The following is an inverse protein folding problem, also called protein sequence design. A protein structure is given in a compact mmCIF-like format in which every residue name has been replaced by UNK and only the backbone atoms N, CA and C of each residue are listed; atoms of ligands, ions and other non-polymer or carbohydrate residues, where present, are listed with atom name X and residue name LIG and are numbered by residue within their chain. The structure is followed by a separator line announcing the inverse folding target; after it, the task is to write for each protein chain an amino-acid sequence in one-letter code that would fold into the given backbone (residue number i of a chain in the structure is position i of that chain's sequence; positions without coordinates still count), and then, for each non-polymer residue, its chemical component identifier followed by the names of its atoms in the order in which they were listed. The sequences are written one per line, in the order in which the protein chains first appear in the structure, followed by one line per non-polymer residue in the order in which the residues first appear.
data_IF_891540612958
#
_entry.id   IF_891540612958
#
_cell.length_a   1.000
_cell.length_b   1.000
_cell.length_c   1.000
_cell.angle_alpha   90.00
_cell.angle_beta   90.00
_cell.angle_gamma   90.00
#
_symmetry.space_group_name_H-M   'P 1'
#
loop_
_entity.id
_entity.type
_entity.pdbx_description
1 polymer ?
#
# COMPACT_ATOMS: atom_id res chain seq x y z
N UNK A 1 -8.49 -58.67 15.09
CA UNK A 1 -9.51 -58.49 16.07
C UNK A 1 -9.79 -56.67 15.98
N UNK A 2 -10.72 -56.75 16.13
CA UNK A 2 -11.54 -54.82 16.40
C UNK A 2 -11.73 -55.53 17.99
N UNK A 3 -10.78 -54.47 18.51
CA UNK A 3 -11.04 -54.68 20.38
C UNK A 3 -12.56 -53.85 20.77
N UNK A 4 -13.58 -54.55 21.10
CA UNK A 4 -15.01 -53.89 21.54
C UNK A 4 -15.29 -52.62 21.93
N UNK A 5 -14.43 -52.44 22.46
CA UNK A 5 -13.87 -51.27 22.88
C UNK A 5 -14.03 -50.13 22.42
N UNK A 6 -13.42 -49.77 21.23
CA UNK A 6 -13.18 -48.19 20.70
C UNK A 6 -14.25 -48.47 18.95
N UNK A 7 -14.55 -49.40 18.72
CA UNK A 7 -15.63 -49.61 17.41
C UNK A 7 -15.92 -48.35 17.08
N UNK A 8 -15.01 -47.42 16.40
CA UNK A 8 -15.04 -46.27 15.67
C UNK A 8 -15.61 -46.37 14.34
N UNK A 9 -15.13 -47.91 13.09
CA UNK A 9 -15.82 -48.14 12.06
C UNK A 9 -17.07 -48.32 12.15
N UNK A 10 -17.34 -48.92 13.45
CA UNK A 10 -18.90 -49.61 13.26
C UNK A 10 -19.85 -48.17 13.30
N UNK A 11 -19.64 -46.96 13.76
CA UNK A 11 -19.90 -45.66 13.50
C UNK A 11 -20.57 -45.18 12.17
N UNK A 12 -19.61 -45.86 11.49
CA UNK A 12 -19.83 -45.83 9.63
C UNK A 12 -20.82 -46.38 8.98
N UNK A 13 -21.45 -47.00 9.30
CA UNK A 13 -22.09 -48.53 8.67
C UNK A 13 -23.22 -48.56 8.45
N UNK A 14 -24.29 -49.31 8.10
CA UNK A 14 -25.20 -49.53 8.11
C UNK A 14 -25.82 -47.96 7.87
N UNK A 15 -25.79 -47.00 6.97
CA UNK A 15 -26.24 -45.74 7.32
C UNK A 15 -26.41 -45.00 8.57
N UNK A 16 -25.01 -44.77 8.87
CA UNK A 16 -24.95 -44.52 10.72
C UNK A 16 -26.07 -44.77 11.94
N UNK A 17 -26.45 -46.47 11.21
CA UNK A 17 -27.62 -46.67 13.27
C UNK A 17 -26.92 -46.90 14.17
N UNK A 18 -25.52 -47.34 14.13
CA UNK A 18 -25.15 -46.86 15.21
C UNK A 18 -24.47 -45.77 16.01
N UNK A 19 -24.29 -44.80 15.16
CA UNK A 19 -24.18 -43.09 16.08
C UNK A 19 -25.62 -43.06 16.40
N UNK A 20 -26.73 -43.07 15.54
CA UNK A 20 -28.36 -42.57 15.68
C UNK A 20 -28.72 -43.63 17.10
N UNK A 21 -28.35 -44.83 17.58
CA UNK A 21 -28.01 -45.63 18.82
C UNK A 21 -27.10 -44.65 19.37
N UNK A 22 -26.16 -44.12 19.33
CA UNK A 22 -25.01 -42.77 20.36
C UNK A 22 -26.14 -41.50 20.60
N UNK A 23 -26.51 -41.34 19.54
CA UNK A 23 -27.43 -40.36 19.66
C UNK A 23 -28.64 -40.26 20.82
N UNK A 24 -29.23 -41.47 20.70
CA UNK A 24 -30.45 -41.90 21.33
C UNK A 24 -29.87 -42.21 23.13
N UNK A 25 -28.58 -42.79 23.02
CA UNK A 25 -28.07 -42.84 24.45
C UNK A 25 -27.96 -41.28 25.01
N UNK A 26 -26.83 -40.29 24.26
CA UNK A 26 -26.88 -39.37 24.89
C UNK A 26 -28.08 -38.70 24.83
N UNK A 27 -29.48 -38.74 24.29
CA UNK A 27 -30.32 -37.98 24.73
C UNK A 27 -31.15 -38.07 25.97
N UNK A 28 -31.10 -39.68 25.84
CA UNK A 28 -31.56 -40.56 27.37
C UNK A 28 -30.64 -39.79 28.74
N UNK A 29 -29.10 -39.91 28.51
CA UNK A 29 -28.47 -39.23 29.17
C UNK A 29 -28.83 -38.21 29.72
N UNK A 30 -29.02 -37.07 28.72
CA UNK A 30 -29.09 -35.22 28.84
C UNK A 30 -30.40 -35.21 30.10
N UNK A 31 -31.62 -35.94 29.56
CA UNK A 31 -32.36 -36.14 30.20
C UNK A 31 -32.68 -36.75 32.01
N UNK A 32 -31.68 -37.81 32.03
CA UNK A 32 -31.11 -38.09 33.68
C UNK A 32 -30.38 -36.81 33.93
N UNK A 33 -29.67 -36.31 33.20
CA UNK A 33 -28.64 -36.01 34.15
C UNK A 33 -28.93 -34.02 33.93
N UNK A 34 -29.30 -33.27 33.44
CA UNK A 34 -29.67 -32.32 33.01
C UNK A 34 -31.29 -32.34 32.30
N UNK A 35 -32.30 -32.15 33.18
CA UNK A 35 -33.29 -32.23 32.88
C UNK A 35 -34.25 -30.98 32.47
N UNK A 36 -33.95 -30.06 32.83
CA UNK A 36 -34.12 -28.63 32.37
C UNK A 36 -33.25 -28.27 30.81
N UNK A 37 -32.07 -28.54 30.82
CA UNK A 37 -31.84 -28.33 29.29
C UNK A 37 -32.64 -29.68 28.43
N UNK A 38 -32.51 -30.66 28.57
CA UNK A 38 -33.49 -31.61 27.76
C UNK A 38 -35.16 -31.47 27.62
N UNK A 39 -35.61 -30.16 28.29
CA UNK A 39 -37.05 -29.84 28.36
C UNK A 39 -37.18 -28.77 27.34
N UNK A 40 -35.67 -27.90 27.66
CA UNK A 40 -35.87 -26.33 26.65
C UNK A 40 -35.48 -27.23 25.27
N UNK A 41 -34.58 -28.21 25.10
CA UNK A 41 -34.03 -28.84 23.91
C UNK A 41 -35.65 -29.63 22.96
N UNK A 42 -36.40 -30.26 24.00
CA UNK A 42 -37.54 -30.92 23.28
C UNK A 42 -38.11 -30.10 22.93
N UNK A 43 -38.54 -28.37 24.09
CA UNK A 43 -39.46 -26.98 22.83
C UNK A 43 -39.20 -26.88 21.88
N UNK A 44 -37.96 -26.37 21.68
CA UNK A 44 -37.35 -26.43 20.67
C UNK A 44 -36.97 -27.11 19.69
N UNK A 45 -37.02 -28.54 19.66
CA UNK A 45 -36.94 -29.74 18.66
C UNK A 45 -35.27 -29.71 18.28
N UNK A 46 -34.17 -29.56 19.22
CA UNK A 46 -33.30 -29.54 18.94
C UNK A 46 -32.75 -31.04 19.65
N UNK A 47 -32.49 -31.70 18.18
CA UNK A 47 -31.46 -33.30 18.21
C UNK A 47 -30.62 -33.16 18.50
N UNK A 48 -29.99 -34.35 18.98
CA UNK A 48 -28.60 -34.73 19.34
C UNK A 48 -28.07 -34.97 17.96
N UNK A 49 -28.66 -35.06 16.79
CA UNK A 49 -27.92 -35.46 15.66
C UNK A 49 -27.56 -33.57 14.96
N UNK A 50 -28.17 -33.05 15.25
CA UNK A 50 -27.99 -31.26 14.70
C UNK A 50 -26.54 -31.13 15.43
N UNK A 51 -25.81 -31.46 16.74
CA UNK A 51 -24.84 -30.82 17.59
C UNK A 51 -23.64 -32.01 17.69
N UNK A 52 -23.86 -33.14 17.82
CA UNK A 52 -23.29 -33.91 18.47
C UNK A 52 -22.47 -35.01 17.22
N UNK A 53 -23.42 -35.01 15.85
CA UNK A 53 -22.68 -35.80 15.08
C UNK A 53 -20.74 -35.63 14.64
N UNK A 54 -20.51 -34.64 14.40
CA UNK A 54 -18.97 -34.89 14.80
C UNK A 54 -17.97 -35.07 16.38
N UNK A 55 -18.80 -34.88 17.28
CA UNK A 55 -18.54 -35.32 18.77
C UNK A 55 -17.95 -36.89 18.62
N UNK A 56 -19.13 -37.78 18.50
CA UNK A 56 -18.20 -39.28 18.07
C UNK A 56 -18.19 -39.43 16.79
N UNK A 57 -17.95 -39.28 15.48
CA UNK A 57 -17.48 -39.56 14.33
C UNK A 57 -16.02 -39.34 14.55
N UNK A 58 -15.70 -37.74 15.01
CA UNK A 58 -14.51 -37.53 14.85
C UNK A 58 -13.48 -37.05 16.10
N UNK A 59 -14.11 -37.68 17.37
CA UNK A 59 -13.72 -38.02 18.75
C UNK A 59 -12.87 -36.58 19.36
N UNK A 60 -14.45 -35.44 18.49
CA UNK A 60 -13.77 -33.70 18.39
C UNK A 60 -12.76 -33.20 18.19
N UNK A 61 -12.24 -34.62 17.40
CA UNK A 61 -10.68 -33.48 16.88
C UNK A 61 -11.52 -32.37 15.28
N UNK A 62 -12.55 -32.35 15.30
CA UNK A 62 -12.91 -31.34 13.84
C UNK A 62 -13.12 -30.40 14.43
N UNK A 63 -13.46 -29.72 15.77
CA UNK A 63 -13.59 -28.22 16.24
C UNK A 63 -13.06 -28.01 17.36
N UNK A 64 -12.64 -28.92 18.33
CA UNK A 64 -11.73 -28.33 19.28
C UNK A 64 -10.44 -28.02 19.03
N UNK A 65 -10.15 -27.53 20.43
CA UNK A 65 -8.57 -26.90 19.86
C UNK A 65 -7.57 -28.51 20.95
N UNK A 66 -6.16 -28.39 19.96
CA UNK A 66 -5.98 -29.99 20.36
C UNK A 66 -5.18 -29.95 21.46
N UNK A 67 -5.00 -29.20 22.38
CA UNK A 67 -5.02 -29.81 23.37
C UNK A 67 -5.88 -30.24 24.39
N UNK A 68 -7.08 -30.02 24.35
CA UNK A 68 -8.10 -30.31 24.55
C UNK A 68 -8.51 -32.18 24.04
N UNK A 69 -8.34 -32.12 22.90
CA UNK A 69 -8.10 -33.13 21.65
C UNK A 69 -7.51 -34.21 22.40
N UNK A 70 -6.11 -33.75 22.67
CA UNK A 70 -5.25 -34.62 22.94
C UNK A 70 -5.58 -35.68 24.84
N UNK A 71 -6.65 -35.01 25.67
CA UNK A 71 -6.96 -35.17 26.06
C UNK A 71 -8.32 -36.48 26.95
N UNK A 72 -8.85 -35.80 25.49
CA UNK A 72 -10.31 -36.86 25.27
C UNK A 72 -9.65 -37.71 24.52
N UNK A 73 -8.66 -37.81 23.49
CA UNK A 73 -8.14 -39.37 23.12
C UNK A 73 -7.27 -39.95 24.40
N UNK A 74 -6.61 -39.45 25.32
CA UNK A 74 -6.07 -40.54 26.57
C UNK A 74 -7.05 -41.17 27.16
N UNK A 75 -8.24 -40.62 27.54
CA UNK A 75 -9.06 -40.87 28.02
C UNK A 75 -10.38 -42.05 26.90
N UNK A 76 -10.19 -41.53 26.14
CA UNK A 76 -11.03 -42.46 24.85
C UNK A 76 -10.34 -43.71 24.59
N UNK A 77 -8.67 -43.72 25.11
CA UNK A 77 -7.71 -44.73 25.03
C UNK A 77 -8.22 -45.51 26.34
N UNK A 78 -8.43 -45.10 27.36
CA UNK A 78 -8.45 -45.71 28.59
C UNK A 78 -9.97 -46.26 28.70
N UNK A 79 -10.66 -45.98 28.31
CA UNK A 79 -12.34 -46.13 28.61
C UNK A 79 -13.30 -46.24 26.97
N UNK A 80 -12.86 -46.09 26.11
CA UNK A 80 -13.56 -46.43 25.09
C UNK A 80 -15.03 -45.24 24.76
N UNK A 81 -15.96 -45.21 24.34
CA UNK A 81 -17.15 -44.75 24.28
C UNK A 81 -17.79 -44.37 25.34
N UNK A 82 -17.42 -44.77 26.55
CA UNK A 82 -18.02 -44.54 27.54
C UNK A 82 -17.56 -42.83 28.24
N UNK A 83 -15.94 -42.86 27.59
CA UNK A 83 -15.62 -41.47 28.20
C UNK A 83 -16.05 -40.41 27.28
N UNK A 84 -16.26 -40.62 26.26
CA UNK A 84 -17.46 -39.81 24.78
C UNK A 84 -18.50 -39.09 25.23
N UNK A 85 -18.90 -40.00 26.08
CA UNK A 85 -20.40 -39.82 27.01
C UNK A 85 -19.95 -38.61 28.12
N UNK A 86 -19.18 -39.39 28.78
CA UNK A 86 -18.71 -38.34 29.64
C UNK A 86 -18.34 -36.99 29.33
N UNK A 87 -17.41 -36.69 28.33
CA UNK A 87 -16.68 -35.41 27.69
C UNK A 87 -17.94 -34.79 27.16
N UNK A 88 -19.20 -35.44 26.45
CA UNK A 88 -20.18 -34.70 26.10
C UNK A 88 -21.43 -33.80 27.01
N UNK A 89 -21.47 -34.95 28.36
CA UNK A 89 -22.47 -34.18 29.12
C UNK A 89 -21.66 -33.37 29.80
N UNK A 90 -20.46 -33.39 29.99
CA UNK A 90 -19.51 -32.14 30.76
C UNK A 90 -19.52 -30.75 29.77
N UNK A 91 -19.74 -30.89 28.74
CA UNK A 91 -19.66 -29.89 27.79
C UNK A 91 -20.78 -29.28 27.83
N UNK A 92 -22.18 -29.61 27.98
CA UNK A 92 -23.42 -29.71 28.02
C UNK A 92 -24.04 -28.94 29.53
N UNK A 93 -23.29 -29.66 30.91
CA UNK A 93 -23.57 -28.92 32.03
C UNK A 93 -22.44 -27.72 32.12
N UNK A 94 -21.17 -27.41 31.74
CA UNK A 94 -20.55 -26.43 32.03
C UNK A 94 -21.05 -25.41 31.36
N UNK A 95 -22.22 -25.38 30.03
CA UNK A 95 -22.55 -24.44 29.03
C UNK A 95 -24.32 -24.92 29.72
N UNK A 96 -24.46 -24.91 30.50
CA UNK A 96 -26.47 -25.41 30.91
C UNK A 96 -27.08 -23.96 30.91
N UNK A 97 -26.54 -22.92 32.15
CA UNK A 97 -26.75 -21.55 32.02
C UNK A 97 -26.93 -20.57 30.52
N UNK A 98 -25.88 -20.74 29.40
CA UNK A 98 -26.50 -20.31 28.63
C UNK A 98 -26.82 -20.51 27.65
N UNK A 99 -27.57 -22.16 27.19
CA UNK A 99 -28.22 -22.53 26.72
C UNK A 99 -29.21 -22.50 26.56
N UNK A 100 -29.99 -22.89 28.16
CA UNK A 100 -31.48 -22.58 28.16
C UNK A 100 -31.75 -20.81 28.10
N UNK A 101 -30.50 -20.23 28.00
CA UNK A 101 -31.00 -18.20 27.16
C UNK A 101 -31.67 -18.43 26.05
N UNK A 102 -31.16 -19.34 25.18
CA UNK A 102 -31.15 -19.25 23.96
C UNK A 102 -32.20 -20.16 23.42
N UNK A 103 -32.52 -19.65 21.74
CA UNK A 103 -33.50 -20.13 20.99
C UNK A 103 -32.74 -20.67 20.32
N UNK A 104 -33.35 -21.72 19.26
CA UNK A 104 -32.86 -22.86 18.06
C UNK A 104 -31.82 -22.01 17.50
N UNK A 105 -31.86 -21.20 16.71
CA UNK A 105 -30.38 -20.60 16.11
C UNK A 105 -29.57 -20.46 16.82
N UNK A 106 -29.68 -19.84 18.09
CA UNK A 106 -28.75 -18.84 18.89
C UNK A 106 -28.16 -21.09 19.79
N UNK A 107 -28.70 -21.82 20.01
CA UNK A 107 -27.94 -22.92 20.36
C UNK A 107 -27.36 -23.78 19.54
N UNK A 108 -27.76 -23.35 17.70
CA UNK A 108 -26.52 -24.07 16.78
C UNK A 108 -25.42 -23.41 16.56
N UNK A 109 -25.42 -21.85 16.75
CA UNK A 109 -24.70 -20.83 16.52
C UNK A 109 -23.47 -21.36 17.60
N UNK A 110 -24.57 -21.21 19.20
CA UNK A 110 -23.49 -21.30 20.45
C UNK A 110 -22.17 -23.02 20.15
N UNK A 111 -23.64 -23.97 19.60
CA UNK A 111 -22.47 -25.18 19.28
C UNK A 111 -21.06 -25.39 18.24
N UNK A 112 -21.60 -24.36 17.18
CA UNK A 112 -20.60 -24.25 15.89
C UNK A 112 -19.60 -23.23 16.67
N UNK A 113 -19.64 -22.22 17.37
CA UNK A 113 -18.83 -21.28 17.43
C UNK A 113 -17.95 -21.19 18.72
N UNK A 114 -19.42 -20.87 19.60
CA UNK A 114 -19.14 -20.42 21.36
C UNK A 114 -17.97 -21.38 22.35
N UNK A 115 -18.97 -22.46 21.93
CA UNK A 115 -18.26 -23.75 22.94
C UNK A 115 -17.19 -24.36 22.59
N UNK A 116 -16.46 -24.32 21.37
CA UNK A 116 -15.05 -24.30 21.00
C UNK A 116 -13.77 -23.32 21.24
N UNK A 117 -14.42 -22.14 21.40
CA UNK A 117 -13.66 -20.94 21.87
C UNK A 117 -13.22 -20.87 23.24
N UNK A 118 -13.98 -21.85 23.80
CA UNK A 118 -14.05 -21.75 25.68
C UNK A 118 -13.43 -22.75 26.08
N UNK A 119 -12.50 -23.67 25.25
CA UNK A 119 -11.53 -24.42 25.54
C UNK A 119 -9.88 -24.37 24.67
N UNK A 120 -9.89 -23.26 24.65
CA UNK A 120 -8.33 -22.87 24.09
C UNK A 120 -8.12 -22.51 25.63
N UNK A 121 -8.46 -21.98 26.90
CA UNK A 121 -7.74 -22.06 28.00
C UNK A 121 -7.19 -23.65 28.67
N UNK A 122 -6.53 -23.76 29.17
CA UNK A 122 -6.16 -24.94 29.13
C UNK A 122 -6.82 -25.53 30.74
N UNK A 123 -6.47 -24.02 31.41
CA UNK A 123 -7.92 -24.37 32.57
C UNK A 123 -8.86 -25.08 32.65
N UNK A 124 -9.50 -24.47 31.84
CA UNK A 124 -11.17 -25.22 31.07
C UNK A 124 -11.34 -26.49 30.48
N UNK A 125 -10.10 -26.61 30.21
CA UNK A 125 -9.96 -28.22 29.42
C UNK A 125 -9.70 -29.19 30.70
N UNK A 126 -8.87 -28.76 31.48
CA UNK A 126 -8.83 -29.63 32.76
C UNK A 126 -9.48 -29.72 33.64
N UNK A 127 -10.54 -28.79 33.83
CA UNK A 127 -11.97 -29.10 34.59
C UNK A 127 -12.50 -30.11 33.83
N UNK A 128 -12.83 -29.35 32.52
CA UNK A 128 -13.74 -30.34 31.64
C UNK A 128 -13.40 -32.10 31.82
N UNK A 129 -12.06 -32.11 31.85
CA UNK A 129 -11.48 -33.72 31.68
C UNK A 129 -11.76 -34.62 32.98
N UNK A 130 -11.46 -33.44 34.08
CA UNK A 130 -11.82 -34.36 35.33
C UNK A 130 -13.40 -34.00 35.71
N UNK A 131 -14.02 -33.34 35.33
CA UNK A 131 -15.74 -33.45 35.15
C UNK A 131 -16.27 -34.55 34.43
N UNK A 132 -15.62 -34.74 33.10
CA UNK A 132 -16.31 -36.20 32.55
C UNK A 132 -15.56 -37.18 33.28
N UNK A 133 -14.42 -37.26 33.68
CA UNK A 133 -14.05 -38.22 34.28
C UNK A 133 -14.64 -39.08 35.33
N UNK A 134 -14.97 -37.74 36.35
CA UNK A 134 -16.49 -37.96 37.56
C UNK A 134 -17.69 -38.09 37.16
N UNK A 135 -17.86 -37.85 36.00
CA UNK A 135 -18.97 -38.66 35.36
C UNK A 135 -19.05 -40.61 34.76
N UNK A 136 -19.52 -40.67 35.86
CA UNK A 136 -19.50 -42.03 35.77
C UNK A 136 -20.59 -42.98 35.20
N UNK A 137 -20.82 -43.31 33.98
CA UNK A 137 -21.51 -43.67 33.19
C UNK A 137 -21.61 -44.67 33.36
N UNK A 138 -23.23 -45.60 33.67
CA UNK A 138 -23.40 -46.49 34.25
C UNK A 138 -24.07 -47.28 32.88
N UNK A 139 -22.87 -48.43 32.22
CA UNK A 139 -22.89 -49.13 31.18
C UNK A 139 -24.02 -49.90 31.09
N UNK A 140 -24.91 -50.59 32.19
CA UNK A 140 -25.88 -51.34 32.02
C UNK A 140 -26.95 -50.33 31.66
N UNK A 141 -27.02 -49.41 32.06
CA UNK A 141 -28.04 -48.29 31.84
C UNK A 141 -27.53 -47.81 29.96
N UNK A 142 -26.29 -47.70 29.38
CA UNK A 142 -26.17 -47.56 28.22
C UNK A 142 -26.97 -48.45 27.40
N UNK A 143 -26.51 -49.85 27.83
CA UNK A 143 -27.11 -50.79 27.42
C UNK A 143 -28.78 -50.97 27.06
N UNK A 144 -29.36 -50.86 28.07
CA UNK A 144 -30.76 -50.75 28.43
C UNK A 144 -31.49 -49.59 27.31
N UNK A 145 -30.78 -48.33 27.34
CA UNK A 145 -31.09 -47.20 26.20
C UNK A 145 -30.71 -48.00 24.81
N UNK A 146 -29.81 -48.50 24.65
CA UNK A 146 -29.47 -49.30 23.23
C UNK A 146 -30.88 -50.29 22.70
N UNK A 147 -30.79 -51.23 23.85
CA UNK A 147 -32.20 -51.89 23.69
C UNK A 147 -33.27 -51.14 23.22
N UNK A 148 -33.89 -50.40 24.09
CA UNK A 148 -35.17 -49.25 23.70
C UNK A 148 -34.86 -48.63 23.10
N UNK A 149 -34.05 -48.16 21.90
CA UNK A 149 -33.47 -47.30 20.56
C UNK A 149 -34.25 -48.91 19.58
N UNK A 150 -33.69 -49.62 19.62
CA UNK A 150 -33.88 -50.70 18.61
C UNK A 150 -35.43 -51.34 18.79
N UNK A 151 -36.00 -51.70 20.07
CA UNK A 151 -37.34 -51.78 20.16
C UNK A 151 -38.34 -50.65 19.47
N UNK A 152 -38.53 -49.25 19.76
CA UNK A 152 -38.84 -48.16 19.09
C UNK A 152 -38.85 -48.39 17.97
N UNK A 153 -37.44 -48.45 17.46
CA UNK A 153 -37.44 -48.63 15.75
C UNK A 153 -37.74 -49.51 15.09
N UNK A 154 -38.22 -50.77 15.65
CA UNK A 154 -38.63 -51.72 15.17
C UNK A 154 -40.07 -51.95 15.43
N UNK A 155 -40.84 -51.24 16.38
CA UNK A 155 -42.47 -50.67 16.33
C UNK A 155 -42.45 -49.95 15.86
N UNK A 156 -41.90 -48.79 15.69
CA UNK A 156 -42.20 -47.91 14.06
C UNK A 156 -42.33 -48.45 12.64
N UNK A 157 -41.04 -48.98 12.70
CA UNK A 157 -40.81 -50.59 11.00
C UNK A 157 -41.89 -51.23 11.40
N UNK A 158 -43.03 -51.89 12.07
CA UNK A 158 -43.70 -52.62 12.21
C UNK A 158 -45.04 -51.62 11.81
N UNK A 159 -45.15 -50.51 12.37
CA UNK A 159 -46.27 -49.49 12.31
C UNK A 159 -46.55 -48.51 10.68
N UNK A 160 -45.53 -48.57 10.49
CA UNK A 160 -45.44 -47.52 9.21
C UNK A 160 -45.84 -49.04 8.21
N UNK A 161 -46.68 -48.61 7.23
CA UNK A 161 -47.12 -49.96 5.96
C UNK A 161 -46.22 -49.25 5.10
N UNK A 162 -45.38 -50.06 4.38
CA UNK A 162 -44.15 -50.52 3.54
C UNK A 162 -44.63 -49.65 2.53
N UNK A 163 -45.55 -49.92 1.93
CA UNK A 163 -45.91 -48.66 0.72
C UNK A 163 -46.36 -47.01 1.25
N UNK A 164 -46.26 -47.04 2.25
CA UNK A 164 -46.73 -45.41 2.91
C UNK A 164 -45.32 -44.75 3.15
N UNK A 165 -44.62 -45.64 3.57
CA UNK A 165 -43.01 -45.13 4.13
C UNK A 165 -42.20 -44.91 2.55
N UNK A 166 -42.45 -45.80 1.43
CA UNK A 166 -41.95 -45.95 0.23
C UNK A 166 -42.67 -44.39 -0.45
N UNK A 167 -43.83 -44.23 -0.67
CA UNK A 167 -44.75 -43.10 -1.39
C UNK A 167 -43.84 -41.69 -0.69
N UNK A 168 -43.88 -41.48 0.93
CA UNK A 168 -42.98 -40.15 1.45
C UNK A 168 -42.02 -40.40 1.27
N UNK A 169 -40.89 -41.17 1.26
CA UNK A 169 -39.61 -41.43 0.74
C UNK A 169 -39.55 -40.74 -0.66
N UNK A 170 -40.07 -41.72 -2.15
CA UNK A 170 -40.53 -40.99 -3.39
C UNK A 170 -40.98 -39.46 -3.07
N UNK A 171 -41.73 -38.83 -2.29
CA UNK A 171 -42.01 -37.53 -2.01
C UNK A 171 -41.02 -36.45 -1.42
N UNK A 172 -39.91 -37.11 -0.82
CA UNK A 172 -38.94 -36.46 -0.05
C UNK A 172 -37.89 -36.32 -1.17
N UNK A 173 -37.56 -37.82 -1.54
CA UNK A 173 -36.51 -37.66 -2.85
C UNK A 173 -36.80 -36.86 -4.23
N UNK A 174 -37.99 -36.42 -4.85
CA UNK A 174 -38.57 -35.78 -5.84
C UNK A 174 -38.53 -34.37 -5.34
N UNK A 175 -38.84 -34.07 -4.35
CA UNK A 175 -38.71 -32.66 -3.44
C UNK A 175 -36.88 -32.31 -3.26
N UNK A 176 -36.34 -33.33 -3.27
CA UNK A 176 -34.73 -33.17 -2.90
C UNK A 176 -34.15 -32.98 -4.19
N UNK A 177 -34.91 -33.95 -5.15
CA UNK A 177 -33.74 -33.55 -6.89
C UNK A 177 -34.37 -32.53 -7.38
N UNK A 178 -35.82 -32.12 -7.57
CA UNK A 178 -36.28 -30.32 -7.65
C UNK A 178 -35.76 -29.36 -7.05
N UNK A 179 -35.31 -29.41 -5.97
CA UNK A 179 -34.67 -28.36 -5.01
C UNK A 179 -33.09 -28.25 -5.86
N UNK A 180 -32.34 -29.57 -6.02
CA UNK A 180 -30.96 -29.28 -6.16
C UNK A 180 -30.16 -29.40 -7.35
N UNK A 181 -32.31 -29.19 -8.05
CA UNK A 181 -32.06 -29.12 -10.05
C UNK A 181 -32.35 -27.66 -9.87
N UNK A 182 -33.14 -26.67 -9.11
CA UNK A 182 -33.35 -25.72 -8.87
C UNK A 182 -31.90 -24.92 -8.61
N UNK A 183 -30.84 -25.41 -7.87
CA UNK A 183 -29.76 -25.01 -7.19
C UNK A 183 -28.63 -24.87 -8.20
N UNK A 184 -28.80 -25.71 -9.05
CA UNK A 184 -27.66 -26.14 -10.11
C UNK A 184 -28.21 -25.15 -11.44
N UNK A 185 -29.25 -25.08 -11.35
CA UNK A 185 -29.93 -23.73 -12.54
C UNK A 185 -29.14 -22.02 -12.35
N UNK A 186 -29.87 -22.06 -10.97
CA UNK A 186 -29.57 -21.04 -9.96
C UNK A 186 -27.52 -20.69 -10.26
N UNK A 187 -26.69 -21.65 -10.11
CA UNK A 187 -25.62 -21.78 -10.01
C UNK A 187 -24.64 -21.55 -11.71
N UNK A 188 -25.17 -22.22 -12.36
CA UNK A 188 -25.42 -21.96 -13.69
C UNK A 188 -25.12 -20.80 -14.02
N UNK A 189 -26.50 -20.05 -13.97
CA UNK A 189 -26.93 -18.56 -14.07
C UNK A 189 -25.49 -17.61 -13.54
N UNK A 190 -24.80 -18.14 -12.42
CA UNK A 190 -24.51 -17.00 -11.51
C UNK A 190 -23.40 -17.65 -12.38
N UNK A 191 -22.58 -18.22 -12.52
CA UNK A 191 -21.55 -18.69 -13.63
C UNK A 191 -21.59 -18.19 -14.81
N UNK A 192 -22.58 -18.11 -15.76
CA UNK A 192 -22.31 -17.52 -17.23
C UNK A 192 -22.66 -16.10 -16.65
N UNK A 193 -23.10 -15.33 -16.15
CA UNK A 193 -22.93 -14.11 -15.28
C UNK A 193 -21.55 -13.36 -14.97
N UNK A 194 -21.06 -14.14 -14.51
CA UNK A 194 -19.72 -14.16 -14.25
C UNK A 194 -18.55 -14.47 -15.26
N UNK A 195 -18.97 -15.22 -16.48
CA UNK A 195 -18.28 -15.36 -17.18
C UNK A 195 -17.92 -14.51 -17.96
N UNK A 196 -19.20 -13.53 -18.29
CA UNK A 196 -19.62 -12.57 -18.70
C UNK A 196 -19.25 -11.30 -18.73
N UNK A 197 -19.38 -10.78 -17.29
CA UNK A 197 -18.51 -9.75 -16.42
C UNK A 197 -16.98 -9.81 -16.60
N UNK A 198 -16.28 -11.51 -16.64
CA UNK A 198 -14.91 -11.45 -16.56
C UNK A 198 -13.98 -11.12 -17.88
N UNK A 199 -15.66 -11.42 -18.84
CA UNK A 199 -14.71 -11.31 -20.56
C UNK A 199 -15.16 -9.79 -20.22
N UNK A 200 -15.95 -9.24 -20.12
CA UNK A 200 -15.88 -7.95 -20.24
C UNK A 200 -14.70 -6.83 -19.44
N UNK A 201 -13.76 -7.62 -18.41
CA UNK A 201 -13.47 -7.10 -18.08
C UNK A 201 -12.16 -7.25 -18.95
N UNK A 202 -11.75 -8.27 -19.16
CA UNK A 202 -10.54 -8.79 -19.63
C UNK A 202 -10.47 -8.04 -21.30
N UNK A 203 -11.83 -8.27 -21.81
CA UNK A 203 -12.04 -6.91 -23.04
C UNK A 203 -11.30 -5.39 -22.64
N UNK A 204 -11.51 -5.04 -22.07
CA UNK A 204 -11.19 -3.43 -21.15
C UNK A 204 -9.57 -3.53 -20.72
N UNK A 205 -9.24 -4.43 -20.52
CA UNK A 205 -7.44 -4.64 -19.61
C UNK A 205 -6.71 -4.59 -21.21
N UNK A 206 -7.15 -5.54 -21.91
CA UNK A 206 -6.48 -5.65 -23.55
C UNK A 206 -6.41 -4.61 -24.35
N UNK A 207 -7.56 -3.82 -24.22
CA UNK A 207 -7.70 -2.23 -24.51
C UNK A 207 -7.28 -1.54 -24.21
N UNK A 208 -6.86 -1.19 -22.57
CA UNK A 208 -5.99 -0.37 -21.98
C UNK A 208 -4.17 -0.96 -22.19
N UNK A 209 -3.93 -1.88 -22.67
CA UNK A 209 -2.73 -2.75 -22.78
C UNK A 209 -2.40 -2.05 -24.16
N UNK A 210 -3.29 -2.28 -25.00
CA UNK A 210 -2.63 -1.60 -26.27
C UNK A 210 -2.43 -0.03 -26.19
N UNK A 211 -3.47 0.70 -25.57
CA UNK A 211 -3.26 2.08 -25.25
C UNK A 211 -1.71 2.77 -24.91
N UNK A 212 -1.76 2.00 -23.65
CA UNK A 212 0.10 1.62 -23.13
C UNK A 212 0.49 1.69 -23.94
N UNK A 213 0.60 0.73 -24.89
CA UNK A 213 1.91 0.01 -25.74
C UNK A 213 1.60 1.40 -26.96
N UNK A 214 0.80 1.81 -27.25
CA UNK A 214 0.46 3.14 -28.40
C UNK A 214 1.51 4.13 -27.60
N UNK A 215 1.25 4.64 -26.38
CA UNK A 215 2.22 6.05 -25.79
C UNK A 215 3.58 5.82 -25.47
N UNK A 216 3.69 4.31 -25.27
CA UNK A 216 5.17 3.85 -24.76
C UNK A 216 6.04 3.98 -26.34
N UNK A 217 5.39 3.77 -27.23
CA UNK A 217 6.19 3.06 -28.77
C UNK A 217 6.23 5.04 -28.91
N UNK A 218 5.41 6.13 -29.03
CA UNK A 218 4.92 7.55 -29.26
C UNK A 218 6.34 7.84 -28.22
N UNK A 219 6.13 7.69 -26.93
CA UNK A 219 7.41 7.96 -25.86
C UNK A 219 9.17 7.81 -26.63
N UNK A 220 9.06 6.65 -26.70
CA UNK A 220 10.50 5.81 -27.33
C UNK A 220 10.95 6.51 -28.45
N UNK A 221 10.06 6.97 -29.67
CA UNK A 221 10.56 7.75 -30.50
C UNK A 221 10.61 9.30 -30.22
N UNK A 222 10.48 10.26 -29.20
CA UNK A 222 10.27 11.18 -28.87
C UNK A 222 11.80 11.03 -28.26
N UNK A 223 12.31 10.28 -27.16
CA UNK A 223 13.35 10.27 -26.63
C UNK A 223 14.72 9.68 -27.13
N UNK A 224 14.47 9.26 -28.62
CA UNK A 224 15.26 8.94 -29.89
C UNK A 224 15.38 10.10 -30.45
N UNK A 225 14.69 10.90 -30.94
CA UNK A 225 15.06 12.28 -31.42
C UNK A 225 15.91 13.01 -30.26
N UNK A 226 15.13 13.01 -29.30
CA UNK A 226 15.80 14.02 -28.08
C UNK A 226 17.27 13.66 -27.99
N UNK A 227 17.74 12.62 -27.82
CA UNK A 227 19.07 12.15 -27.75
C UNK A 227 19.69 12.36 -28.73
N UNK A 228 19.30 12.36 -30.35
CA UNK A 228 19.91 12.55 -31.62
C UNK A 228 20.35 14.23 -31.37
N UNK A 229 19.21 14.96 -31.44
CA UNK A 229 19.46 16.41 -31.09
C UNK A 229 20.79 16.85 -29.58
N UNK A 230 20.42 16.06 -28.69
CA UNK A 230 21.92 16.02 -27.26
C UNK A 230 23.20 15.82 -28.14
N UNK A 231 23.09 14.57 -29.24
CA UNK A 231 24.48 14.22 -29.87
C UNK A 231 24.89 15.37 -30.74
N UNK A 232 23.97 16.21 -31.78
CA UNK A 232 24.31 16.94 -32.43
C UNK A 232 25.01 18.28 -31.58
N UNK A 233 24.20 18.58 -30.54
CA UNK A 233 24.54 20.07 -29.79
C UNK A 233 26.08 19.74 -29.00
N UNK A 234 26.29 18.77 -28.56
CA UNK A 234 27.34 17.97 -27.93
C UNK A 234 28.91 18.07 -29.22
N UNK A 235 28.37 17.73 -30.62
CA UNK A 235 29.39 17.62 -31.39
C UNK A 235 29.72 19.36 -31.52
N UNK A 236 28.59 20.27 -31.82
CA UNK A 236 28.58 21.88 -32.40
C UNK A 236 29.48 22.55 -30.72
N UNK A 237 29.29 21.61 -29.77
CA UNK A 237 29.82 22.26 -28.30
C UNK A 237 31.14 21.99 -28.76
N UNK A 238 31.78 20.82 -29.17
CA UNK A 238 33.23 20.27 -29.14
C UNK A 238 34.08 21.03 -30.02
N UNK A 239 33.15 21.21 -31.51
CA UNK A 239 33.73 21.86 -32.98
C UNK A 239 34.09 23.46 -32.29
N UNK A 240 33.01 24.35 -31.23
CA UNK A 240 33.47 25.08 -31.16
C UNK A 240 34.46 25.51 -30.00
N UNK A 241 34.54 24.47 -28.86
CA UNK A 241 35.86 24.52 -28.45
C UNK A 241 36.91 24.39 -29.17
N UNK A 242 37.37 23.57 -30.23
CA UNK A 242 38.33 23.07 -30.82
C UNK A 242 38.74 24.65 -31.30
N UNK A 243 37.67 25.38 -31.53
CA UNK A 243 38.07 26.55 -32.33
C UNK A 243 38.51 27.83 -31.91
N UNK A 244 37.77 27.79 -30.35
CA UNK A 244 37.83 28.84 -29.34
C UNK A 244 39.97 28.39 -29.15
N UNK A 245 40.37 26.99 -28.81
CA UNK A 245 41.20 26.59 -28.32
C UNK A 245 42.33 26.93 -29.60
N UNK A 246 42.08 27.24 -30.73
CA UNK A 246 42.98 27.52 -32.16
C UNK A 246 43.16 28.56 -32.00
N UNK A 247 42.00 29.85 -31.69
CA UNK A 247 42.24 30.78 -31.18
C UNK A 247 43.21 31.74 -30.22
N UNK A 248 42.84 31.15 -29.16
CA UNK A 248 43.49 31.22 -28.27
C UNK A 248 45.21 30.68 -28.31
N UNK A 249 45.51 29.57 -28.92
CA UNK A 249 46.91 29.53 -29.37
C UNK A 249 47.71 30.57 -30.53
N UNK A 250 46.73 31.14 -31.43
CA UNK A 250 47.21 32.02 -32.28
C UNK A 250 47.03 33.28 -31.04
N UNK A 251 46.38 33.64 -29.97
CA UNK A 251 46.82 34.89 -29.26
C UNK A 251 47.46 34.90 -28.61
N UNK A 252 47.65 33.55 -27.96
CA UNK A 252 49.45 33.55 -27.38
C UNK A 252 50.94 33.49 -28.25
N UNK A 253 50.61 32.76 -29.62
CA UNK A 253 51.89 33.16 -30.10
C UNK A 253 51.59 34.80 -30.93
N UNK A 254 50.78 35.96 -31.26
CA UNK A 254 50.56 37.13 -31.22
C UNK A 254 51.41 38.11 -29.71
N UNK A 255 50.83 37.13 -28.87
CA UNK A 255 51.26 37.94 -27.46
C UNK A 255 52.54 37.65 -27.72
N UNK A 256 53.44 36.67 -27.83
CA UNK A 256 54.80 36.10 -27.59
C UNK A 256 55.55 37.47 -28.85
N UNK A 257 55.04 37.46 -30.17
CA UNK A 257 55.60 38.72 -30.91
C UNK A 257 55.31 39.72 -30.33
N UNK A 258 54.64 40.25 -29.77
CA UNK A 258 54.59 41.48 -29.28
C UNK A 258 55.86 41.95 -27.93
N UNK A 259 55.57 40.67 -26.98
CA UNK A 259 56.23 40.67 -26.25
C UNK A 259 58.20 41.04 -26.69
N UNK A 260 58.07 40.15 -28.00
CA UNK A 260 59.79 40.11 -28.93
C UNK A 260 59.77 41.93 -29.11
N UNK A 261 58.71 42.24 -29.58
CA UNK A 261 59.02 43.51 -30.29
C UNK A 261 58.90 44.48 -29.45
N UNK A 262 58.11 44.49 -28.08
CA UNK A 262 58.31 45.76 -27.18
C UNK A 262 59.60 45.41 -26.52
N UNK A 263 60.77 44.38 -26.73
CA UNK A 263 62.32 44.21 -26.05
C UNK A 263 62.96 44.74 -27.19
N UNK A 264 62.75 44.09 -28.86
CA UNK A 264 63.50 45.11 -29.66
C UNK A 264 63.41 46.20 -29.78
N UNK A 265 61.79 47.15 -29.34
CA UNK A 265 62.10 48.56 -29.26
C UNK A 265 63.23 49.15 -27.70
N UNK A 266 62.92 48.59 -26.74
CA UNK A 266 63.55 48.98 -25.61
C UNK A 266 64.98 49.11 -26.22
N UNK A 267 65.84 47.72 -26.72
CA UNK A 267 66.95 47.81 -27.08
C UNK A 267 67.55 49.19 -27.56
N UNK A 268 66.64 49.51 -28.98
CA UNK A 268 66.87 50.41 -29.74
C UNK A 268 66.52 51.61 -28.73
N UNK A 269 65.96 52.20 -28.27
CA UNK A 269 65.42 53.20 -27.45
C UNK A 269 66.74 53.30 -27.03
N UNK A 270 67.17 52.61 -25.96
CA UNK A 270 68.39 52.50 -25.06
C UNK A 270 69.35 52.68 -26.04
N UNK A 271 69.51 52.46 -27.21
CA UNK A 271 70.78 52.52 -28.51
C UNK A 271 70.74 54.03 -28.43
N UNK A 272 69.54 54.70 -28.73
CA UNK A 272 69.28 56.16 -28.96
C UNK A 272 69.36 56.87 -28.08
N UNK A 273 69.71 56.64 -26.76
CA UNK A 273 69.69 57.09 -25.59
C UNK A 273 70.87 57.60 -25.48
N UNK A 274 71.85 56.30 -25.46
CA UNK A 274 73.33 56.29 -25.63
C UNK A 274 74.08 57.12 -26.49
N UNK A 275 73.40 57.69 -27.55
CA UNK A 275 73.67 58.12 -29.19
C UNK A 275 73.82 59.70 -28.36
N UNK A 276 72.32 59.43 -28.13
CA UNK A 276 71.80 61.56 -27.77
C UNK A 276 72.70 61.78 -26.32
N UNK A 277 72.85 60.92 -25.26
CA UNK A 277 74.04 61.44 -24.05
C UNK A 277 75.33 61.71 -25.15
N UNK A 278 76.17 60.76 -25.75
CA UNK A 278 77.64 60.97 -26.57
C UNK A 278 77.51 62.37 -27.42
N UNK A 279 76.19 62.92 -28.28
CA UNK A 279 76.49 64.05 -28.67
C UNK A 279 76.33 65.05 -27.86
N UNK A 280 75.61 64.95 -26.29
CA UNK A 280 74.98 65.81 -25.98
C UNK A 280 76.31 65.89 -25.01
N UNK A 281 77.17 65.11 -24.73
CA UNK A 281 78.57 65.25 -23.78
C UNK A 281 79.69 66.08 -25.16
N UNK A 282 79.80 65.79 -26.05
CA UNK A 282 80.53 66.11 -27.16
C UNK A 282 80.27 67.76 -27.13
N UNK A 283 78.74 67.81 -27.02
CA UNK A 283 78.14 69.05 -27.31
C UNK A 283 78.49 69.99 -26.45
N UNK A 284 79.02 69.73 -24.90
CA UNK A 284 78.94 70.37 -23.79
C UNK A 284 80.82 70.37 -23.57
N UNK A 285 81.32 69.71 -24.18
CA UNK A 285 82.80 70.00 -24.37
C UNK A 285 83.01 71.29 -25.48
N UNK A 286 81.92 71.27 -26.24
CA UNK A 286 82.31 72.24 -27.73
C UNK A 286 81.51 73.37 -27.00
N UNK A 287 80.73 73.49 -26.28
CA UNK A 287 80.44 74.85 -25.21
C UNK A 287 81.12 75.29 -24.54
N UNK A 288 82.11 74.01 -23.38
CA UNK A 288 82.97 74.45 -22.57
C UNK A 288 83.91 75.07 -23.40
N UNK A 289 84.50 74.98 -24.55
CA UNK A 289 85.66 75.69 -25.48
C UNK A 289 85.34 76.75 -26.27
N UNK A 290 84.41 77.46 -26.14
CA UNK A 290 83.51 78.45 -26.96
C UNK A 290 84.11 79.91 -26.19
N UNK A 291 84.47 81.16 -26.61
CA UNK A 291 83.96 82.24 -26.03
C UNK A 291 82.88 82.98 -25.88
N UNK A 292 82.75 84.00 -24.56
CA UNK A 292 81.30 83.96 -24.51
C UNK A 292 80.45 84.43 -25.52
N UNK A 293 81.30 85.38 -26.21
CA UNK A 293 80.04 85.64 -27.62
C UNK A 293 79.82 84.73 -28.87
N UNK A 294 80.29 83.13 -28.24
CA UNK A 294 80.20 82.32 -29.31
C UNK A 294 78.78 81.25 -28.13
N UNK A 295 78.90 81.49 -26.77
CA UNK A 295 77.38 80.38 -25.76
C UNK A 295 76.56 80.99 -25.89
N UNK A 296 76.32 82.45 -26.25
CA UNK A 296 74.90 82.98 -26.60
C UNK A 296 74.33 82.84 -27.96
N UNK A 297 75.19 82.43 -29.07
CA UNK A 297 74.45 81.91 -29.61
C UNK A 297 73.75 80.27 -30.53
N UNK A 298 74.81 79.98 -29.35
CA UNK A 298 74.52 77.96 -29.26
C UNK A 298 73.16 77.92 -28.23
N UNK A 299 73.30 78.88 -27.45
CA UNK A 299 72.04 78.91 -26.29
C UNK A 299 70.72 79.72 -27.38
N UNK A 300 70.84 80.34 -27.99
CA UNK A 300 69.48 80.66 -28.66
C UNK A 300 69.12 79.48 -30.03
N UNK A 301 70.18 78.75 -30.55
CA UNK A 301 69.57 77.69 -31.31
C UNK A 301 68.74 77.04 -30.44
N UNK A 302 68.33 76.58 -29.06
CA UNK A 302 67.63 75.90 -28.49
C UNK A 302 66.36 76.23 -27.26
N UNK A 303 65.97 77.32 -28.00
CA UNK A 303 64.79 77.57 -27.93
C UNK A 303 63.46 76.31 -28.62
N UNK A 304 62.49 75.73 -28.21
CA UNK A 304 62.09 74.69 -29.28
C UNK A 304 60.91 76.00 -29.75
N UNK A 305 60.79 75.85 -31.04
CA UNK A 305 59.30 76.25 -31.52
C UNK A 305 58.02 76.35 -30.95
N UNK A 306 57.34 77.26 -29.72
CA UNK A 306 56.14 77.15 -29.80
C UNK A 306 55.37 77.87 -30.77
N UNK A 307 54.62 77.07 -31.56
CA UNK A 307 53.75 76.94 -33.02
C UNK A 307 53.26 76.24 -33.77
N UNK A 308 52.29 75.37 -32.81
CA UNK A 308 50.52 74.86 -33.07
C UNK A 308 50.56 74.83 -34.81
N UNK A 309 50.86 73.20 -34.97
CA UNK A 309 49.67 73.18 -36.18
C UNK A 309 48.89 72.27 -35.87
N UNK A 310 47.70 72.57 -36.36
CA UNK A 310 46.35 71.47 -35.80
C UNK A 310 46.49 69.98 -36.49
N UNK A 311 45.87 69.43 -35.15
CA UNK A 311 45.01 68.34 -35.74
C UNK A 311 43.97 68.31 -36.51
N UNK A 312 43.93 66.70 -36.67
CA UNK A 312 42.67 66.71 -37.56
C UNK A 312 42.37 65.07 -36.70
N UNK A 313 41.63 65.01 -35.80
CA UNK A 313 41.17 63.83 -35.75
C UNK A 313 41.63 62.55 -34.86
N UNK A 314 41.58 62.32 -33.27
CA UNK A 314 41.20 61.46 -32.68
C UNK A 314 39.75 61.04 -33.46
N UNK A 315 39.20 60.63 -33.41
CA UNK A 315 38.22 59.03 -32.81
C UNK A 315 38.74 58.99 -32.08
N UNK A 316 37.93 59.41 -31.12
CA UNK A 316 37.91 58.61 -29.89
C UNK A 316 36.02 58.38 -30.02
N UNK A 317 35.99 57.29 -30.13
CA UNK A 317 34.48 56.63 -29.52
C UNK A 317 34.31 56.79 -28.03
N UNK A 318 33.27 57.67 -27.50
CA UNK A 318 32.95 58.11 -26.28
C UNK A 318 32.43 56.99 -25.74
N UNK A 319 33.67 56.49 -24.17
CA UNK A 319 33.41 55.40 -23.48
C UNK A 319 32.36 56.89 -22.25
N UNK A 320 30.99 56.88 -22.74
CA UNK A 320 29.94 57.58 -21.82
C UNK A 320 29.86 56.81 -21.11
N UNK A 321 30.18 57.04 -19.25
CA UNK A 321 29.67 56.41 -18.34
C UNK A 321 28.06 56.65 -17.94
N UNK A 322 27.69 55.23 -17.76
CA UNK A 322 27.21 55.07 -16.67
C UNK A 322 26.46 56.27 -16.01
N UNK A 323 24.86 56.33 -16.69
CA UNK A 323 23.82 56.56 -15.60
C UNK A 323 22.99 55.34 -15.48
N UNK A 324 22.79 55.11 -14.34
CA UNK A 324 21.92 54.13 -13.48
C UNK A 324 20.57 54.83 -13.50
N UNK A 325 19.98 54.45 -13.95
CA UNK A 325 18.17 54.60 -13.94
C UNK A 325 17.45 53.55 -14.49
N UNK A 326 16.96 52.89 -14.31
CA UNK A 326 15.71 52.12 -14.61
C UNK A 326 14.32 52.88 -15.80
N UNK A 327 14.72 51.59 -16.46
CA UNK A 327 13.32 51.22 -17.63
C UNK A 327 13.77 49.87 -18.04
N UNK A 328 12.67 49.07 -16.82
CA UNK A 328 12.49 47.47 -17.19
C UNK A 328 12.97 47.02 -19.12
N UNK A 329 14.15 45.69 -18.29
CA UNK A 329 14.16 44.77 -18.93
C UNK A 329 12.84 43.94 -19.70
N UNK A 330 13.29 43.65 -21.45
CA UNK A 330 12.52 42.71 -22.02
C UNK A 330 13.12 41.41 -21.43
N UNK A 331 12.09 40.98 -20.49
CA UNK A 331 12.51 39.08 -19.91
C UNK A 331 12.58 38.67 -21.53
N UNK A 332 13.35 37.63 -21.52
CA UNK A 332 13.78 36.79 -22.49
C UNK A 332 12.34 35.80 -22.69
N UNK A 333 11.20 35.99 -23.95
CA UNK A 333 10.05 35.82 -24.43
C UNK A 333 9.83 33.82 -23.99
N UNK A 334 10.79 33.03 -24.18
CA UNK A 334 11.08 31.96 -23.60
C UNK A 334 10.64 31.77 -21.78
N UNK A 335 11.29 32.57 -21.35
CA UNK A 335 11.03 32.56 -19.54
C UNK A 335 9.46 32.77 -19.13
N UNK A 336 9.52 34.02 -19.92
CA UNK A 336 7.70 34.26 -19.51
C UNK A 336 6.96 33.68 -20.03
N UNK A 337 7.33 32.45 -21.13
CA UNK A 337 6.42 31.64 -21.71
C UNK A 337 6.41 30.03 -20.90
N UNK A 338 7.45 29.56 -20.07
CA UNK A 338 7.45 28.54 -19.04
C UNK A 338 7.34 29.28 -18.16
N UNK A 339 7.14 30.68 -17.51
CA UNK A 339 6.52 30.74 -16.16
C UNK A 339 5.26 30.90 -16.39
N UNK A 340 4.54 31.36 -18.01
CA UNK A 340 2.85 30.85 -17.94
C UNK A 340 2.55 29.65 -18.03
N UNK A 341 3.15 28.91 -18.68
CA UNK A 341 2.85 27.20 -18.70
C UNK A 341 3.03 27.01 -17.29
N UNK A 342 3.55 26.88 -16.33
CA UNK A 342 3.84 26.41 -14.93
C UNK A 342 2.81 27.27 -14.15
N UNK A 343 2.23 28.50 -14.81
CA UNK A 343 0.80 29.19 -14.38
C UNK A 343 -0.01 28.21 -14.21
N UNK A 344 -0.18 27.75 -15.68
CA UNK A 344 -1.35 27.42 -16.43
C UNK A 344 -1.49 25.72 -15.36
N UNK A 345 -0.28 24.76 -15.36
CA UNK A 345 -0.33 24.04 -14.55
C UNK A 345 -0.98 24.06 -13.24
N UNK A 346 -0.13 25.05 -12.24
CA UNK A 346 -0.58 25.56 -11.30
C UNK A 346 -2.28 25.45 -10.65
N UNK A 347 -2.91 26.12 -12.21
CA UNK A 347 -3.63 26.45 -12.46
C UNK A 347 -5.26 24.83 -12.00
N UNK A 348 -4.25 24.29 -13.34
CA UNK A 348 -4.98 22.86 -13.51
C UNK A 348 -4.67 21.69 -12.25
N UNK A 349 -4.02 21.63 -11.21
CA UNK A 349 -3.50 20.96 -10.53
C UNK A 349 -4.26 21.89 -9.09
N UNK A 350 -4.70 23.33 -8.80
CA UNK A 350 -5.72 23.98 -8.06
C UNK A 350 -6.97 23.23 -8.36
N UNK A 351 -7.37 23.09 -9.58
CA UNK A 351 -8.90 22.55 -10.17
C UNK A 351 -8.68 21.42 -9.29
N UNK A 352 -8.22 20.33 -10.02
CA UNK A 352 -8.14 19.19 -9.98
C UNK A 352 -8.05 18.72 -7.91
N UNK A 353 -7.27 19.37 -7.28
CA UNK A 353 -7.51 19.42 -6.09
C UNK A 353 -8.87 19.91 -5.50
N UNK A 354 -9.36 21.10 -5.82
CA UNK A 354 -10.67 21.58 -5.42
C UNK A 354 -12.12 20.66 -5.92
N UNK A 355 -11.86 19.81 -7.11
CA UNK A 355 -12.88 19.32 -7.97
C UNK A 355 -13.16 17.73 -6.80
N UNK A 356 -11.41 17.32 -6.14
CA UNK A 356 -11.00 16.20 -5.41
C UNK A 356 -12.12 16.47 -3.87
N UNK A 357 -11.88 17.75 -3.64
CA UNK A 357 -12.09 17.87 -2.11
C UNK A 357 -13.56 18.03 -2.27
N UNK A 358 -14.62 18.50 -3.07
CA UNK A 358 -15.57 18.44 -3.24
C UNK A 358 -16.40 17.26 -3.69
N UNK A 359 -15.55 16.46 -4.47
CA UNK A 359 -16.24 14.80 -4.40
C UNK A 359 -16.20 14.10 -3.44
N UNK A 360 -14.75 14.45 -2.26
CA UNK A 360 -14.41 14.10 -1.23
C UNK A 360 -15.82 14.49 0.05
N UNK A 361 -16.40 15.59 -0.14
CA UNK A 361 -17.05 16.28 0.94
C UNK A 361 -18.43 15.57 -0.01
N UNK A 362 -18.99 15.10 -1.07
CA UNK A 362 -20.01 15.07 -1.64
C UNK A 362 -20.07 13.36 -1.19
N UNK A 363 -19.00 12.48 -0.81
CA UNK A 363 -19.02 11.28 -0.55
C UNK A 363 -19.02 11.54 1.30
N UNK A 364 -18.64 11.94 2.07
CA UNK A 364 -18.90 12.49 3.00
C UNK A 364 -19.95 12.50 3.54
N UNK A 365 -21.01 13.19 2.93
CA UNK A 365 -22.24 13.75 2.90
C UNK A 365 -23.40 12.31 2.90
N UNK A 366 -22.92 11.76 1.92
CA UNK A 366 -23.58 10.49 1.48
C UNK A 366 -23.46 8.88 2.32
N UNK A 367 -21.92 9.20 3.02
CA UNK A 367 -21.91 8.34 4.33
C UNK A 367 -22.23 8.86 5.23
N UNK A 368 -22.65 10.38 5.44
CA UNK A 368 -23.60 10.24 6.65
C UNK A 368 -24.98 10.12 6.65
N UNK A 369 -25.83 10.50 5.12
CA UNK A 369 -26.93 9.95 5.03
C UNK A 369 -27.24 8.74 4.89
N UNK A 370 -26.22 7.84 4.67
CA UNK A 370 -26.42 5.87 4.89
C UNK A 370 -26.60 5.96 6.38
N UNK A 371 -25.51 6.82 7.14
CA UNK A 371 -25.71 6.11 8.39
C UNK A 371 -26.61 6.74 9.47
N UNK A 372 -27.37 8.10 9.02
CA UNK A 372 -28.57 8.38 9.36
C UNK A 372 -29.63 7.80 8.80
N UNK A 373 -29.76 7.03 7.78
CA UNK A 373 -30.51 6.19 7.15
C UNK A 373 -30.56 4.25 8.61
N UNK A 374 -29.33 4.63 8.51
CA UNK A 374 -29.05 3.47 9.09
C UNK A 374 -29.20 3.29 10.97
N UNK A 375 -29.23 4.21 11.30
CA UNK A 375 -29.53 4.56 12.61
C UNK A 375 -31.07 4.78 13.11
N UNK A 376 -31.96 4.65 12.16
CA UNK A 376 -33.86 4.60 12.13
C UNK A 376 -34.11 3.01 11.99
N UNK A 377 -32.71 2.05 11.66
CA UNK A 377 -33.40 0.40 11.96
C UNK A 377 -31.74 0.18 12.71
N UNK A 378 -32.98 -1.40 13.26
CA UNK A 378 -32.63 -1.40 14.85
C UNK A 378 -30.70 -1.93 15.16
N UNK A 379 -30.48 -1.76 16.43
CA UNK A 379 -28.77 -1.77 16.79
C UNK A 379 -28.25 -3.36 16.54
N UNK A 380 -27.14 -3.29 15.98
CA UNK A 380 -25.78 -3.98 16.79
C UNK A 380 -24.34 -3.70 15.91
N UNK A 381 -24.48 -3.27 14.89
CA UNK A 381 -23.27 -3.68 14.02
C UNK A 381 -22.21 -2.34 13.96
N UNK A 382 -22.84 -1.04 15.46
CA UNK A 382 -21.98 0.26 15.15
C UNK A 382 -21.12 0.37 15.74
N UNK A 383 -20.71 -0.73 17.13
CA UNK A 383 -19.21 -0.32 17.86
C UNK A 383 -17.96 -0.89 16.91
N UNK A 384 -18.18 -1.33 16.11
CA UNK A 384 -16.89 -2.00 15.21
C UNK A 384 -16.67 -0.95 13.93
N UNK A 385 -17.36 -0.04 13.55
CA UNK A 385 -17.28 0.64 12.39
C UNK A 385 -16.62 1.70 13.10
N UNK A 386 -17.25 2.43 14.19
CA UNK A 386 -16.53 3.42 14.90
C UNK A 386 -15.28 3.17 15.65
N UNK A 387 -14.60 2.02 15.95
CA UNK A 387 -13.18 2.37 16.21
C UNK A 387 -12.29 2.47 14.61
N UNK A 388 -12.71 2.10 13.26
CA UNK A 388 -12.44 2.20 11.94
C UNK A 388 -12.11 3.83 11.76
N UNK A 389 -13.19 4.22 11.85
CA UNK A 389 -13.53 6.04 11.96
C UNK A 389 -12.28 6.86 12.55
N UNK A 390 -12.05 6.36 13.79
CA UNK A 390 -11.04 6.93 14.68
C UNK A 390 -9.91 6.65 14.47
N UNK A 391 -9.05 5.57 13.53
CA UNK A 391 -8.39 5.64 13.06
C UNK A 391 -7.76 6.45 11.83
N UNK A 392 -8.56 6.09 11.13
CA UNK A 392 -8.76 7.41 9.83
C UNK A 392 -8.37 8.31 10.11
N UNK A 393 -9.51 9.16 11.45
CA UNK A 393 -8.54 10.27 12.01
C UNK A 393 -7.63 10.56 12.47
N UNK A 394 -6.67 9.81 13.17
CA UNK A 394 -5.41 9.86 13.82
C UNK A 394 -4.58 10.09 12.18
N UNK A 395 -4.88 9.13 11.69
CA UNK A 395 -3.78 9.03 10.16
C UNK A 395 -3.63 10.57 9.34
N UNK A 396 -5.01 11.10 9.50
CA UNK A 396 -5.40 12.17 8.78
C UNK A 396 -4.86 13.51 10.01
N UNK A 397 -4.83 13.53 11.55
CA UNK A 397 -4.39 14.51 11.92
C UNK A 397 -2.35 14.59 11.86
N UNK A 398 -1.92 13.01 11.48
CA UNK A 398 -0.58 12.70 11.67
C UNK A 398 -0.35 13.70 10.54
N UNK A 399 -0.83 13.26 8.90
CA UNK A 399 -0.39 13.98 7.78
C UNK A 399 -0.35 15.46 7.83
N UNK A 400 -1.53 15.96 8.66
CA UNK A 400 -1.90 17.62 8.47
C UNK A 400 -0.73 18.03 9.50
N UNK A 401 -0.21 17.17 10.85
CA UNK A 401 1.07 17.78 11.54
C UNK A 401 2.19 17.49 10.55
N UNK A 402 2.79 16.50 9.69
CA UNK A 402 3.90 16.39 9.29
C UNK A 402 4.07 17.64 7.89
N UNK A 403 2.81 17.89 7.14
CA UNK A 403 2.78 18.83 6.09
C UNK A 403 3.04 20.44 7.03
N UNK A 404 2.51 20.62 8.38
CA UNK A 404 2.58 21.76 8.35
C UNK A 404 4.15 21.90 9.41
N UNK A 405 4.85 21.28 9.56
CA UNK A 405 6.41 20.90 10.11
C UNK A 405 6.97 20.93 8.67
N UNK A 406 6.88 20.54 7.29
CA UNK A 406 7.08 20.87 6.16
C UNK A 406 7.44 22.06 5.84
N UNK A 407 5.87 22.60 6.01
CA UNK A 407 5.96 24.28 6.13
C UNK A 407 6.84 25.04 6.75
N UNK A 408 6.86 24.79 7.84
CA UNK A 408 7.23 25.80 9.17
C UNK A 408 8.81 25.44 8.71
N UNK A 409 9.46 24.09 7.99
CA UNK A 409 11.10 24.16 7.95
C UNK A 409 10.94 24.98 6.78
N UNK A 410 10.15 25.08 5.33
CA UNK A 410 10.36 25.45 4.29
C UNK A 410 10.59 27.10 4.61
N UNK A 411 9.61 27.68 5.95
CA UNK A 411 9.34 29.26 6.00
C UNK A 411 11.12 29.53 6.92
N UNK A 412 11.32 28.89 7.98
CA UNK A 412 12.95 28.93 8.57
C UNK A 412 14.23 29.21 7.50
N UNK A 413 13.77 28.31 6.65
CA UNK A 413 14.83 28.21 5.76
C UNK A 413 15.18 29.56 4.86
N UNK A 414 13.73 30.14 4.47
CA UNK A 414 13.47 31.59 3.81
C UNK A 414 13.82 32.65 4.57
N UNK A 415 13.97 32.16 6.04
CA UNK A 415 14.75 32.94 6.89
C UNK A 415 16.33 33.13 7.04
N UNK A 416 16.41 31.98 7.35
CA UNK A 416 18.14 32.24 7.24
C UNK A 416 19.40 32.56 6.01
N UNK A 417 18.54 33.23 4.78
CA UNK A 417 19.00 33.65 3.48
C UNK A 417 18.50 35.06 3.15
N UNK A 418 18.11 35.54 4.47
CA UNK A 418 17.88 37.31 4.27
C UNK A 418 18.22 38.23 5.78
N UNK A 419 19.35 37.70 6.30
CA UNK A 419 20.43 38.19 7.07
C UNK A 419 21.79 38.13 6.74
#
# INVERSE_FOLDING_TARGET
MEDPKYLLREMYKANFENLQVRFHQLTCLIQDNLPDLYAHFDDLKVECHMYASQWFLTLFTAKFPLYLVFRIMDIFLYDGFNALFGVALALLKFSQKDLLSLDFEGIMRFFRVSLPKKYRCEDHADELIQTASSMKINVKKLKRYEKDYFTRRAEEEQGELPLQRLEADNKRLTEICMRSELENEMLALELVNDRVRLKSNLDQAEDQIEKLTRELQATRLIVKESEQHTFRLSDELENIRDAFRRTCDELQQTQKIVTEYKQICSQLNGQLDKQKEKYQNKFETIQNLCCDSCKNLIRGALSPPSSVVSTPERERLDDDHEDVLLTTSSVPSSITDRLRQVEIELAEKKLALTEALCKNQELSHQLRHSTSIASDSDTNSITSFRAISNNNNATVRWLSKTVNSIKEAASSTNRTKTN
#
